data_IF_532982354518
#
_entry.id   IF_532982354518
#
_cell.length_a   1.000
_cell.length_b   1.000
_cell.length_c   1.000
_cell.angle_alpha   90.00
_cell.angle_beta   90.00
_cell.angle_gamma   90.00
#
_symmetry.space_group_name_H-M   'P 1'
#
loop_
_entity.id
_entity.type
_entity.pdbx_description
1 polymer ?
#
# COMPACT_ATOMS: atom_id res chain seq x y z
N UNK A 1 19.09 -17.15 -19.71
CA UNK A 1 19.74 -16.20 -19.42
C UNK A 1 19.10 -14.99 -18.36
N UNK A 2 19.85 -14.57 -17.03
CA UNK A 2 19.52 -13.80 -16.34
C UNK A 2 19.14 -12.31 -16.99
N UNK A 3 18.39 -11.65 -17.02
CA UNK A 3 18.42 -10.30 -17.29
C UNK A 3 18.28 -9.59 -15.93
N UNK A 4 19.55 -8.27 -15.48
CA UNK A 4 19.34 -7.90 -14.20
C UNK A 4 19.05 -6.35 -15.44
N UNK A 5 17.99 -5.78 -14.61
CA UNK A 5 17.34 -4.12 -14.84
C UNK A 5 17.61 -3.48 -14.03
N UNK A 6 18.64 -2.45 -13.99
CA UNK A 6 19.10 -1.48 -13.18
C UNK A 6 18.21 -0.54 -13.49
N UNK A 7 17.58 -0.06 -14.50
CA UNK A 7 16.53 1.16 -14.59
C UNK A 7 15.52 0.88 -15.25
N UNK A 8 14.13 1.55 -14.29
CA UNK A 8 13.13 1.49 -14.69
C UNK A 8 12.76 2.51 -15.80
N UNK A 9 11.35 2.36 -16.03
CA UNK A 9 10.80 2.86 -17.15
C UNK A 9 10.07 4.30 -16.64
N UNK A 10 9.93 4.25 -15.38
CA UNK A 10 9.18 5.34 -15.07
C UNK A 10 10.24 5.47 -13.24
N UNK A 11 10.24 7.40 -13.08
CA UNK A 11 10.77 7.54 -11.85
C UNK A 11 9.32 7.08 -10.94
N UNK A 12 10.54 6.69 -9.86
CA UNK A 12 9.45 6.17 -8.46
C UNK A 12 8.94 7.69 -7.63
N UNK A 13 8.12 7.37 -6.96
CA UNK A 13 7.67 8.42 -5.47
C UNK A 13 7.65 7.12 -4.82
N UNK A 14 8.11 7.15 -3.32
CA UNK A 14 7.87 6.70 -2.30
C UNK A 14 7.70 7.63 -1.48
N UNK A 15 5.62 7.18 -0.70
CA UNK A 15 5.02 8.04 0.15
C UNK A 15 5.21 7.18 1.71
N UNK A 16 6.54 7.02 2.39
CA UNK A 16 6.50 6.61 3.40
C UNK A 16 4.96 6.46 4.73
N UNK A 17 4.57 7.46 4.87
CA UNK A 17 3.17 6.70 5.44
C UNK A 17 2.07 7.88 4.65
N UNK A 18 1.56 7.32 4.38
CA UNK A 18 -0.33 8.06 4.02
C UNK A 18 -1.22 7.71 4.95
N UNK A 19 -2.05 8.62 5.28
CA UNK A 19 -3.26 8.28 6.17
C UNK A 19 -4.43 7.92 5.20
N UNK A 20 -5.01 6.87 5.87
CA UNK A 20 -6.26 6.65 4.58
C UNK A 20 -7.85 6.41 6.15
N UNK A 21 -8.37 7.56 6.01
CA UNK A 21 -9.72 7.62 7.26
C UNK A 21 -10.48 6.94 6.50
N UNK A 22 -10.93 5.86 8.00
CA UNK A 22 -12.12 5.27 7.24
C UNK A 22 -13.37 5.78 7.84
N UNK A 23 -14.71 4.87 7.47
CA UNK A 23 -16.13 5.53 8.00
C UNK A 23 -16.48 5.89 9.31
N UNK A 24 -15.82 5.18 10.32
CA UNK A 24 -15.92 5.58 11.62
C UNK A 24 -14.47 6.70 12.29
N UNK A 25 -13.99 6.92 11.28
CA UNK A 25 -12.98 7.89 11.50
C UNK A 25 -11.43 7.34 11.92
N UNK A 26 -11.72 5.75 12.14
CA UNK A 26 -10.21 5.25 12.26
C UNK A 26 -9.38 5.66 11.10
N UNK A 27 -7.58 5.39 11.39
CA UNK A 27 -7.00 5.82 10.20
C UNK A 27 -5.87 4.62 10.10
N UNK A 28 -5.90 4.30 8.91
CA UNK A 28 -4.71 3.05 8.92
C UNK A 28 -3.73 4.26 7.95
N UNK A 29 -2.44 3.21 8.24
CA UNK A 29 -1.21 4.11 7.44
C UNK A 29 -1.01 3.31 6.34
N UNK A 30 -0.54 4.01 5.83
CA UNK A 30 -0.33 3.46 4.01
C UNK A 30 1.13 3.53 4.17
N UNK A 31 1.91 2.54 3.01
CA UNK A 31 3.15 3.44 1.93
C UNK A 31 2.67 3.09 1.07
N UNK A 32 2.98 3.75 -0.26
CA UNK A 32 2.88 4.10 -1.70
C UNK A 32 3.50 4.08 -1.95
N UNK A 33 4.44 3.69 -3.52
CA UNK A 33 4.99 3.70 -4.18
C UNK A 33 4.28 3.62 -5.77
N UNK A 34 4.57 4.29 -6.60
CA UNK A 34 4.13 5.27 -7.58
C UNK A 34 4.96 6.10 -8.38
N UNK A 35 4.49 5.85 -10.11
CA UNK A 35 5.44 6.66 -10.53
C UNK A 35 4.92 8.15 -10.44
N UNK A 36 6.03 8.84 -10.46
CA UNK A 36 6.30 10.61 -9.94
C UNK A 36 4.51 11.56 -10.79
N UNK A 37 4.43 10.81 -12.27
CA UNK A 37 3.47 11.19 -12.96
C UNK A 37 2.18 10.73 -12.62
N UNK A 38 1.70 9.75 -11.89
CA UNK A 38 0.83 9.08 -11.63
C UNK A 38 -0.87 10.63 -11.54
N UNK A 39 -0.32 11.20 -11.00
CA UNK A 39 -1.56 12.49 -10.74
C UNK A 39 -2.21 12.57 -12.26
N UNK A 40 -1.46 12.96 -13.13
CA UNK A 40 -1.41 13.40 -14.73
C UNK A 40 -1.51 11.59 -15.50
N UNK A 41 -1.71 10.35 -15.23
CA UNK A 41 -1.14 9.70 -15.81
C UNK A 41 -2.03 8.45 -15.04
N UNK A 42 -3.00 8.23 -14.46
CA UNK A 42 -3.26 7.26 -13.76
C UNK A 42 -2.61 6.12 -14.54
N UNK A 43 -2.88 5.42 -13.06
CA UNK A 43 -2.47 3.70 -13.51
C UNK A 43 -2.60 2.83 -12.62
N UNK A 44 -2.88 1.44 -13.00
CA UNK A 44 -3.80 0.14 -12.05
C UNK A 44 -2.50 -0.13 -10.91
N UNK A 45 -3.62 0.16 -10.06
CA UNK A 45 -2.91 -0.40 -8.37
C UNK A 45 -3.13 -1.20 -7.94
N UNK A 46 -2.00 -1.65 -6.92
CA UNK A 46 -1.46 -3.32 -6.35
C UNK A 46 -1.80 -2.71 -4.98
N UNK A 47 -2.74 -3.67 -4.32
CA UNK A 47 -3.23 -3.43 -2.76
C UNK A 47 -2.35 -4.88 -2.32
N UNK A 48 -1.38 -4.54 -1.21
CA UNK A 48 -0.99 -5.41 -0.34
C UNK A 48 -1.38 -5.04 1.06
N UNK A 49 -2.45 -5.77 1.41
CA UNK A 49 -3.36 -5.62 2.54
C UNK A 49 -3.55 -7.10 3.71
N UNK A 50 -2.01 -7.04 4.16
CA UNK A 50 -2.02 -8.13 5.23
C UNK A 50 -1.84 -7.65 7.10
N UNK A 51 -1.62 -8.68 7.57
CA UNK A 51 -1.16 -7.94 9.16
C UNK A 51 0.28 -7.87 9.63
N UNK A 52 0.96 -7.77 8.48
CA UNK A 52 2.42 -7.87 9.23
C UNK A 52 2.89 -6.31 8.68
N UNK A 53 3.36 -6.31 9.78
CA UNK A 53 3.48 -4.13 9.88
C UNK A 53 4.49 -3.90 8.50
N UNK A 54 3.95 -2.48 7.96
CA UNK A 54 4.23 -2.47 6.71
C UNK A 54 6.31 -1.94 7.18
N UNK A 55 6.74 -1.28 8.75
CA UNK A 55 7.84 -0.80 8.78
C UNK A 55 9.01 -2.21 9.61
N UNK A 56 8.54 -3.24 9.64
CA UNK A 56 9.34 -4.29 10.31
C UNK A 56 9.82 -5.07 9.30
N UNK A 57 9.41 -6.74 9.57
CA UNK A 57 9.84 -7.99 9.07
C UNK A 57 9.41 -7.69 7.64
N UNK A 58 8.64 -7.28 6.57
CA UNK A 58 8.18 -7.22 5.50
C UNK A 58 8.75 -6.31 4.66
N UNK A 59 9.36 -5.29 5.47
CA UNK A 59 9.77 -3.92 4.68
C UNK A 59 11.07 -4.52 3.54
N UNK A 60 12.34 -5.58 4.60
CA UNK A 60 13.06 -5.62 3.35
C UNK A 60 12.57 -6.48 1.50
N UNK A 61 11.79 -6.91 1.66
CA UNK A 61 11.03 -7.73 0.89
C UNK A 61 10.19 -6.35 0.16
N UNK A 62 9.65 -5.57 0.65
CA UNK A 62 8.53 -4.58 0.33
C UNK A 62 9.22 -3.59 -0.34
N UNK A 63 10.31 -3.22 -0.51
CA UNK A 63 11.17 -1.89 -1.01
C UNK A 63 11.64 -2.47 -2.32
N UNK A 64 12.27 -3.55 -2.41
CA UNK A 64 12.54 -3.78 -3.84
C UNK A 64 11.42 -4.20 -4.81
N UNK A 65 10.46 -5.05 -4.22
CA UNK A 65 9.27 -5.40 -4.54
C UNK A 65 8.41 -4.39 -5.19
N UNK A 66 7.77 -3.28 -4.42
CA UNK A 66 7.05 -2.49 -4.91
C UNK A 66 7.76 -1.51 -6.06
N UNK A 67 8.87 -1.02 -5.22
CA UNK A 67 9.64 -0.21 -6.49
C UNK A 67 9.86 -0.75 -7.50
N UNK A 68 10.31 -1.46 -8.04
CA UNK A 68 10.21 -2.66 -9.24
C UNK A 68 8.68 -2.56 -9.96
N UNK A 69 7.59 -2.63 -9.05
CA UNK A 69 6.44 -2.47 -10.00
C UNK A 69 5.77 -1.08 -10.28
N UNK A 70 6.38 -0.71 -9.41
CA UNK A 70 5.90 1.23 -9.36
C UNK A 70 6.86 1.75 -10.75
N UNK A 71 7.83 1.19 -10.76
CA UNK A 71 8.94 1.54 -12.23
C UNK A 71 8.72 0.99 -13.25
N UNK A 72 7.58 0.40 -12.90
CA UNK A 72 7.24 -0.14 -14.64
C UNK A 72 5.69 0.16 -14.95
N UNK A 73 4.99 1.07 -14.23
CA UNK A 73 3.62 1.93 -14.26
C UNK A 73 2.49 1.26 -13.82
N UNK A 74 2.79 0.32 -12.30
CA UNK A 74 1.67 0.49 -11.39
C UNK A 74 1.83 1.55 -10.53
N UNK A 75 0.88 2.04 -9.09
CA UNK A 75 1.18 2.35 -7.83
C UNK A 75 0.76 1.31 -7.42
N UNK A 76 1.65 0.77 -5.98
CA UNK A 76 1.88 -0.15 -4.95
C UNK A 76 1.62 0.45 -4.27
N UNK A 77 0.56 -0.20 -3.21
CA UNK A 77 0.08 0.28 -1.94
C UNK A 77 0.17 -1.03 -0.97
N UNK A 78 0.91 -0.50 0.33
CA UNK A 78 1.04 -1.80 1.60
C UNK A 78 0.60 -0.63 2.91
N UNK A 79 -0.78 -1.30 3.30
CA UNK A 79 -1.42 -1.19 4.37
C UNK A 79 -1.82 -1.55 5.66
N UNK A 80 -1.44 -0.82 6.96
CA UNK A 80 -1.23 -1.73 8.08
C UNK A 80 -2.81 -1.85 8.40
N UNK A 81 -3.02 -2.82 8.75
CA UNK A 81 -4.58 -3.09 9.01
C UNK A 81 -4.99 -2.68 10.65
N UNK A 82 -5.85 -2.47 10.52
CA UNK A 82 -6.69 -1.58 11.80
C UNK A 82 -5.95 -2.21 13.19
N UNK A 83 -5.30 -1.54 14.10
CA UNK A 83 -4.87 -2.14 15.08
C UNK A 83 -3.30 -2.86 15.20
N UNK A 84 -3.40 -3.01 13.48
CA UNK A 84 -1.60 -3.03 13.14
C UNK A 84 -0.70 -2.17 13.00
N UNK A 85 0.75 -2.44 13.09
CA UNK A 85 2.03 -1.23 12.68
C UNK A 85 1.50 0.23 13.26
N UNK A 86 1.23 0.95 11.95
CA UNK A 86 1.23 2.52 12.34
C UNK A 86 -0.19 3.09 12.28
N UNK A 87 -0.96 1.57 12.33
CA UNK A 87 -2.49 2.49 12.22
C UNK A 87 -3.25 1.91 13.34
N UNK A 88 -4.68 3.31 13.49
CA UNK A 88 -5.08 3.38 14.47
C UNK A 88 -6.11 2.05 14.81
N UNK A 89 -6.40 1.91 15.79
CA UNK A 89 -7.66 0.67 16.95
C UNK A 89 -6.75 -0.25 17.26
N UNK A 90 -7.35 -1.31 17.62
CA UNK A 90 -7.01 -2.48 18.70
C UNK A 90 -7.14 -3.61 17.29
N UNK A 91 -6.08 -4.66 17.66
CA UNK A 91 -5.74 -5.79 16.91
C UNK A 91 -6.43 -6.74 17.69
N UNK A 92 -7.95 -7.35 18.02
CA UNK A 92 -8.43 -8.50 18.71
C UNK A 92 -7.91 -9.87 18.68
N UNK A 93 -7.48 -9.70 16.83
CA UNK A 93 -7.59 -11.56 16.81
C UNK A 93 -6.98 -10.93 14.92
N UNK A 94 -5.93 -12.09 14.55
CA UNK A 94 -5.53 -12.04 13.28
C UNK A 94 -7.02 -12.60 12.56
N UNK A 95 -7.37 -12.18 10.51
CA UNK A 95 -7.60 -12.94 10.16
C UNK A 95 -9.45 -12.82 10.66
N UNK A 96 -9.74 -11.59 11.11
CA UNK A 96 -11.07 -11.41 11.66
C UNK A 96 -11.89 -11.44 10.12
N UNK A 97 -12.82 -11.83 9.52
CA UNK A 97 -13.92 -11.75 8.51
C UNK A 97 -14.36 -10.46 8.31
N UNK A 98 -15.15 -9.75 9.31
CA UNK A 98 -16.22 -8.77 8.87
C UNK A 98 -15.03 -7.88 9.39
N UNK A 99 -14.45 -7.13 10.50
CA UNK A 99 -13.75 -5.53 10.72
C UNK A 99 -12.72 -5.85 9.48
N UNK A 100 -12.00 -6.66 8.73
CA UNK A 100 -10.83 -6.81 8.04
C UNK A 100 -11.59 -6.69 6.37
N UNK A 101 -12.59 -7.45 5.65
CA UNK A 101 -13.52 -7.23 5.13
C UNK A 101 -14.07 -5.55 4.52
N UNK A 102 -14.20 -5.73 5.84
CA UNK A 102 -15.05 -3.79 6.12
C UNK A 102 -14.13 -3.00 5.56
N UNK A 103 -12.87 -2.89 6.56
CA UNK A 103 -11.58 -1.95 6.24
C UNK A 103 -11.12 -2.61 4.71
N UNK A 104 -10.65 -3.20 4.52
CA UNK A 104 -10.28 -3.76 2.91
C UNK A 104 -11.30 -3.33 1.94
N UNK A 105 -12.35 -3.47 1.54
CA UNK A 105 -13.45 -2.49 0.93
C UNK A 105 -13.27 -1.04 0.78
N UNK A 106 -13.16 -0.44 2.02
CA UNK A 106 -12.81 0.76 1.75
C UNK A 106 -11.71 1.29 1.55
N UNK A 107 -10.68 0.61 2.21
CA UNK A 107 -9.44 1.07 1.51
C UNK A 107 -9.55 0.58 0.08
N UNK A 108 -10.17 -0.06 -0.85
CA UNK A 108 -10.37 -0.27 -2.04
C UNK A 108 -11.13 0.78 -2.84
N UNK A 109 -12.10 1.35 -2.32
CA UNK A 109 -12.97 2.61 -2.47
C UNK A 109 -11.64 4.11 -2.41
N UNK A 110 -10.91 4.09 -1.45
CA UNK A 110 -10.11 5.17 -1.07
C UNK A 110 -9.47 5.24 -2.46
N UNK A 111 -8.64 3.90 -2.75
CA UNK A 111 -7.68 4.03 -3.72
C UNK A 111 -8.26 3.93 -5.40
N UNK A 112 -9.31 3.68 -5.66
CA UNK A 112 -10.40 4.27 -6.45
C UNK A 112 -10.34 5.43 -6.54
N UNK A 113 -10.83 6.25 -5.58
CA UNK A 113 -10.95 7.38 -5.65
C UNK A 113 -9.88 8.47 -5.57
N UNK A 114 -8.59 7.76 -5.86
CA UNK A 114 -7.52 8.91 -6.64
C UNK A 114 -7.60 9.46 -7.57
N UNK A 115 -6.84 10.44 -7.55
CA UNK A 115 -6.62 11.12 -9.20
C UNK A 115 -5.72 9.91 -10.00
#
# INVERSE_FOLDING_TARGET
MTRIVERFSNSVRDIENTWITLGDGTRLAARIWMPEDAGQRPVPAILEYIPYRKRDLTRPRDEPMHRYFAGHGYACIRVDMRGAGDSDGLLTDEYLQTPELDDGAEVIAWIAAQP
#
